data_IF_895382406893
#
_entry.id   IF_895382406893
#
_cell.length_a   1.000
_cell.length_b   1.000
_cell.length_c   1.000
_cell.angle_alpha   90.00
_cell.angle_beta   90.00
_cell.angle_gamma   90.00
#
_symmetry.space_group_name_H-M   'P 1'
#
loop_
_entity.id
_entity.type
_entity.pdbx_description
1 polymer ?
#
# COMPACT_ATOMS: atom_id res chain seq x y z
N UNK A 1 -7.26 -0.98 -12.55
CA UNK A 1 -5.96 -2.04 -12.06
C UNK A 1 -4.70 -1.18 -11.64
N UNK A 2 -4.01 -1.51 -10.66
CA UNK A 2 -3.40 -1.18 -10.05
C UNK A 2 -1.88 -1.78 -9.99
N UNK A 3 -0.87 -1.01 -10.46
CA UNK A 3 0.70 -1.85 -10.63
C UNK A 3 1.53 -1.78 -9.38
N UNK A 4 2.09 -2.51 -9.01
CA UNK A 4 3.81 -1.67 -8.07
C UNK A 4 4.28 -0.65 -8.73
N UNK A 5 4.75 -1.10 -9.76
CA UNK A 5 5.41 -0.06 -10.84
C UNK A 5 4.99 1.37 -10.61
N UNK A 6 3.09 1.44 -11.48
CA UNK A 6 2.37 2.76 -11.23
C UNK A 6 2.78 3.53 -9.76
N UNK A 7 2.54 2.82 -8.61
CA UNK A 7 2.07 3.00 -7.21
C UNK A 7 3.88 4.25 -7.33
N UNK A 8 5.19 3.23 -7.75
CA UNK A 8 6.26 3.68 -7.23
C UNK A 8 6.99 5.15 -8.04
N UNK A 9 6.24 4.90 -9.35
CA UNK A 9 6.16 6.03 -10.37
C UNK A 9 5.36 7.22 -10.29
N UNK A 10 4.25 7.08 -9.19
CA UNK A 10 3.29 8.21 -8.78
C UNK A 10 3.89 8.60 -8.00
N UNK A 11 4.51 7.69 -6.74
CA UNK A 11 4.72 8.32 -5.38
C UNK A 11 6.29 8.47 -5.16
N UNK A 12 7.30 8.25 -6.22
CA UNK A 12 8.32 8.61 -6.01
C UNK A 12 8.69 9.80 -6.05
N UNK A 13 9.52 10.40 -4.84
CA UNK A 13 9.72 11.80 -5.05
C UNK A 13 9.09 12.90 -4.14
N UNK A 14 7.73 12.06 -3.40
CA UNK A 14 6.68 12.96 -3.27
C UNK A 14 6.90 12.63 -1.40
N UNK A 15 6.50 13.81 -0.53
CA UNK A 15 5.94 14.35 0.92
C UNK A 15 4.75 12.79 1.37
N UNK A 16 5.25 11.69 1.49
CA UNK A 16 4.48 10.82 1.82
C UNK A 16 3.85 10.52 3.14
N UNK A 17 4.32 11.12 4.41
CA UNK A 17 4.04 11.06 5.60
C UNK A 17 4.86 9.73 6.11
N UNK A 18 4.00 9.23 6.98
CA UNK A 18 4.40 8.11 7.94
C UNK A 18 4.05 6.44 7.34
N UNK A 19 3.09 6.40 6.74
CA UNK A 19 2.50 5.09 6.20
C UNK A 19 1.84 5.65 4.73
N UNK A 20 1.98 4.92 4.05
CA UNK A 20 1.16 4.66 2.52
C UNK A 20 0.12 3.34 2.79
N UNK A 21 -0.78 3.87 2.91
CA UNK A 21 -2.30 2.79 2.86
C UNK A 21 -2.85 2.43 1.67
N UNK A 22 -3.04 1.01 1.44
CA UNK A 22 -3.26 1.02 0.10
C UNK A 22 -4.50 -0.45 0.10
N UNK A 23 -5.51 -0.21 -0.27
CA UNK A 23 -6.56 -1.47 0.04
C UNK A 23 -6.06 -2.84 -0.34
N UNK A 24 -6.40 -3.35 0.31
CA UNK A 24 -5.97 -5.54 0.03
C UNK A 24 -6.67 -5.49 -1.32
N UNK A 25 -8.17 -4.54 -1.64
CA UNK A 25 -7.90 -5.01 -3.13
C UNK A 25 -7.20 -5.10 -4.89
N UNK A 26 -6.00 -4.24 -4.44
CA UNK A 26 -5.12 -3.61 -5.04
C UNK A 26 -3.98 -4.90 -4.90
N UNK A 27 -3.90 -6.16 -4.19
CA UNK A 27 -3.29 -7.55 -3.83
C UNK A 27 -3.79 -8.75 -4.61
N UNK A 28 -2.87 -9.62 -4.92
CA UNK A 28 -3.47 -10.47 -5.44
C UNK A 28 -3.77 -11.43 -4.49
N UNK A 29 -5.29 -12.42 -4.46
CA UNK A 29 -6.10 -12.61 -3.50
C UNK A 29 -5.13 -13.81 -2.37
N UNK A 30 -5.20 -13.56 -1.44
CA UNK A 30 -4.21 -14.11 -0.17
C UNK A 30 -3.15 -14.13 -0.37
N UNK A 31 -1.99 -13.30 -1.04
CA UNK A 31 -0.72 -12.95 -1.04
C UNK A 31 -0.78 -11.60 -0.82
N UNK A 32 0.48 -11.11 -0.75
CA UNK A 32 1.27 -9.80 -0.06
C UNK A 32 1.86 -9.03 -1.95
N UNK A 33 1.28 -9.79 -3.18
CA UNK A 33 1.96 -9.37 -3.98
C UNK A 33 0.74 -9.16 -4.83
N UNK A 34 1.85 -7.92 -5.43
CA UNK A 34 1.09 -7.38 -6.94
C UNK A 34 0.52 -7.97 -8.22
N UNK A 35 -0.32 -7.07 -9.00
CA UNK A 35 -0.54 -8.09 -10.40
C UNK A 35 1.04 -8.24 -11.20
N UNK A 36 1.76 -7.53 -10.86
CA UNK A 36 3.33 -7.46 -11.67
C UNK A 36 3.87 -7.58 -10.70
N UNK A 37 3.96 -8.57 -10.11
CA UNK A 37 4.73 -9.48 -9.15
C UNK A 37 5.60 -8.48 -8.04
N UNK A 38 5.39 -7.22 -7.32
CA UNK A 38 5.70 -6.26 -6.64
C UNK A 38 5.17 -6.34 -5.07
N UNK A 39 5.90 -7.20 -4.33
CA UNK A 39 5.53 -7.31 -2.94
C UNK A 39 5.78 -6.02 -1.98
N UNK A 40 4.72 -6.03 -1.16
CA UNK A 40 4.53 -4.81 -0.56
C UNK A 40 5.76 -4.30 0.13
N UNK A 41 6.40 -5.16 0.57
CA UNK A 41 8.07 -4.84 0.71
C UNK A 41 8.77 -4.28 0.37
N UNK A 42 8.79 -4.47 -1.55
CA UNK A 42 9.71 -3.95 -2.65
C UNK A 42 8.84 -2.37 -2.55
N UNK A 43 7.93 -2.23 -2.44
CA UNK A 43 7.24 -0.92 -2.04
C UNK A 43 7.42 0.27 -1.01
N UNK A 44 7.64 -0.66 0.03
CA UNK A 44 8.43 -0.08 1.37
C UNK A 44 10.02 0.68 1.13
N UNK A 45 10.99 -0.25 0.51
CA UNK A 45 12.03 -0.18 -0.14
C UNK A 45 12.06 0.81 -1.29
N UNK A 46 10.97 0.75 -2.12
CA UNK A 46 10.86 2.10 -3.28
C UNK A 46 11.15 3.33 -3.06
N UNK A 47 9.99 3.43 -1.98
CA UNK A 47 9.23 4.28 -2.03
C UNK A 47 9.90 5.07 -0.34
N UNK A 48 10.18 3.93 0.51
CA UNK A 48 11.10 4.44 1.84
C UNK A 48 9.86 4.84 2.79
N UNK A 49 8.92 4.57 2.81
CA UNK A 49 7.92 4.71 3.94
C UNK A 49 6.94 3.19 3.92
N UNK A 50 6.61 3.60 4.98
CA UNK A 50 5.42 2.15 5.60
C UNK A 50 4.76 1.81 5.08
N UNK A 51 4.30 0.63 3.84
CA UNK A 51 3.06 0.20 3.34
C UNK A 51 2.49 -0.60 3.88
N UNK A 52 1.18 0.00 4.45
CA UNK A 52 -0.03 -1.37 5.07
C UNK A 52 -1.00 -1.67 4.40
N UNK A 53 -0.87 -2.64 4.12
CA UNK A 53 -2.33 -2.97 3.52
C UNK A 53 -3.70 -3.31 4.11
N UNK A 54 -4.82 -2.32 4.05
CA UNK A 54 -5.88 -2.19 4.80
C UNK A 54 -7.05 -2.91 3.62
N UNK A 55 -7.70 -3.96 5.10
CA UNK A 55 -9.15 -4.65 4.53
C UNK A 55 -10.10 -3.17 3.99
N UNK A 56 -11.01 -3.79 3.26
CA UNK A 56 -11.91 -2.94 2.14
C UNK A 56 -13.13 -2.94 2.75
N UNK A 57 -13.11 -2.51 4.33
CA UNK A 57 -14.02 -2.14 5.25
C UNK A 57 -13.90 -0.57 5.75
N UNK A 58 -14.68 0.02 5.66
CA UNK A 58 -14.90 1.73 5.94
C UNK A 58 -14.83 1.54 8.10
N UNK A 59 -14.71 0.48 8.83
CA UNK A 59 -14.47 0.27 9.88
C UNK A 59 -12.34 0.65 10.04
N UNK A 60 -12.07 -0.41 9.09
CA UNK A 60 -10.91 -0.83 9.34
C UNK A 60 -10.32 0.12 8.55
N UNK A 61 -10.32 0.86 7.68
CA UNK A 61 -10.02 2.20 7.17
C UNK A 61 -9.98 3.29 7.73
N UNK A 62 -10.96 3.55 8.51
CA UNK A 62 -10.98 4.71 9.60
C UNK A 62 -9.96 4.29 10.80
N UNK A 63 -9.98 3.31 11.32
CA UNK A 63 -9.17 2.53 12.15
C UNK A 63 -7.45 3.00 11.80
N UNK A 64 -7.21 2.22 10.85
CA UNK A 64 -5.79 2.55 9.85
C UNK A 64 -5.67 4.63 10.23
N UNK A 65 -6.79 4.94 9.66
CA UNK A 65 -6.13 6.36 9.45
C UNK A 65 -5.47 7.04 10.77
N UNK A 66 -6.66 6.80 11.65
CA UNK A 66 -6.47 7.34 12.73
C UNK A 66 -5.20 6.88 13.75
N UNK A 67 -4.46 5.71 13.23
CA UNK A 67 -3.48 4.92 13.86
C UNK A 67 -3.93 4.24 15.23
N UNK A 68 -5.61 3.25 15.01
CA UNK A 68 -5.64 2.40 16.14
C UNK A 68 -5.45 0.98 15.83
N UNK A 69 -4.49 0.63 15.20
CA UNK A 69 -4.31 -0.35 14.35
C UNK A 69 -3.76 -1.37 15.39
#
# INVERSE_FOLDING_TARGET
LLTGADIVSQLSGKELGDVLLISRSTLKAGEDLLLDDYTVGDLEKQLNIKVCAVENNGGEFIRSIIGLE
#
